data_IF_570552417413
#
_entry.id   IF_570552417413
#
_cell.length_a   1.000
_cell.length_b   1.000
_cell.length_c   1.000
_cell.angle_alpha   90.00
_cell.angle_beta   90.00
_cell.angle_gamma   90.00
#
_symmetry.space_group_name_H-M   'P 1'
#
loop_
_entity.id
_entity.type
_entity.pdbx_description
1 polymer ?
#
# COMPACT_ATOMS: atom_id res chain seq x y z
N UNK A 1 23.21 -6.89 -3.39
CA UNK A 1 22.03 -6.73 -2.76
C UNK A 1 21.82 -8.79 -2.69
N UNK A 2 21.31 -8.65 -1.40
CA UNK A 2 21.25 -10.21 -0.63
C UNK A 2 20.24 -10.67 -1.20
N UNK A 3 19.24 -10.11 -1.20
CA UNK A 3 17.74 -10.83 -0.91
C UNK A 3 16.67 -10.48 -2.30
N UNK A 4 17.15 -10.03 -3.47
CA UNK A 4 16.71 -9.43 -4.58
C UNK A 4 15.27 -9.18 -4.81
N UNK A 5 14.90 -8.24 -3.74
CA UNK A 5 13.75 -7.86 -3.36
C UNK A 5 13.90 -6.30 -3.72
N UNK A 6 14.46 -5.56 -3.69
CA UNK A 6 14.79 -3.84 -4.51
C UNK A 6 14.18 -3.76 -5.49
N UNK A 7 13.43 -3.05 -5.66
CA UNK A 7 12.91 -2.16 -7.06
C UNK A 7 13.67 -0.65 -6.84
N UNK A 8 14.55 -0.94 -7.97
CA UNK A 8 15.37 0.56 -8.01
C UNK A 8 14.48 1.42 -8.86
N UNK A 9 14.06 2.60 -9.21
CA UNK A 9 13.68 3.53 -10.57
C UNK A 9 15.14 4.64 -10.15
N UNK A 10 15.54 5.06 -11.77
CA UNK A 10 16.09 6.31 -11.78
C UNK A 10 15.36 7.37 -11.46
N UNK A 11 15.19 7.71 -10.49
CA UNK A 11 14.76 9.28 -9.55
C UNK A 11 15.39 9.80 -8.80
N UNK A 12 15.54 10.81 -8.48
CA UNK A 12 15.74 11.40 -6.92
C UNK A 12 14.70 11.36 -6.11
N UNK A 13 15.18 10.42 -5.41
CA UNK A 13 14.32 10.40 -4.06
C UNK A 13 14.21 11.97 -2.80
N UNK A 14 13.04 12.98 -3.58
CA UNK A 14 12.35 13.73 -2.98
C UNK A 14 10.74 13.66 -2.86
N UNK A 15 10.43 13.98 -1.69
CA UNK A 15 8.95 13.92 -1.45
C UNK A 15 8.25 14.77 -2.71
N UNK A 16 7.74 15.30 -2.85
CA UNK A 16 7.32 15.96 -4.56
C UNK A 16 7.30 14.90 -5.88
N UNK A 17 8.68 13.70 -5.84
CA UNK A 17 8.62 12.90 -6.54
C UNK A 17 8.10 11.69 -6.45
N UNK A 18 7.38 11.44 -5.07
CA UNK A 18 6.53 10.26 -4.53
C UNK A 18 5.77 9.64 -5.55
N UNK A 19 4.93 10.65 -6.77
CA UNK A 19 3.96 9.90 -7.34
C UNK A 19 4.76 9.63 -8.41
N UNK A 20 6.01 9.80 -8.90
CA UNK A 20 6.74 9.50 -9.72
C UNK A 20 7.50 7.99 -9.35
N UNK A 21 7.81 7.92 -8.30
CA UNK A 21 7.95 6.41 -7.44
C UNK A 21 6.88 4.93 -7.70
N UNK A 22 6.01 5.80 -7.57
CA UNK A 22 4.70 5.17 -7.80
C UNK A 22 4.41 4.68 -8.90
N UNK A 23 4.21 5.49 -10.09
CA UNK A 23 4.07 5.41 -11.19
C UNK A 23 5.10 4.22 -11.99
N UNK A 24 6.42 4.27 -11.55
CA UNK A 24 7.15 3.49 -11.41
C UNK A 24 6.84 2.07 -10.79
N UNK A 25 6.28 2.16 -9.80
CA UNK A 25 5.70 0.93 -9.23
C UNK A 25 4.84 0.17 -10.23
N UNK A 26 3.78 1.01 -10.40
CA UNK A 26 2.87 0.57 -10.94
C UNK A 26 3.08 -0.21 -12.39
N UNK A 27 3.79 0.56 -12.94
CA UNK A 27 4.96 0.03 -14.18
C UNK A 27 5.33 -1.14 -14.40
N UNK A 28 6.34 -1.45 -13.02
CA UNK A 28 6.73 -2.51 -13.20
C UNK A 28 5.84 -3.61 -12.72
N UNK A 29 5.17 -3.68 -11.68
CA UNK A 29 3.41 -4.52 -11.59
C UNK A 29 3.00 -5.10 -12.67
N UNK A 30 2.68 -3.89 -13.48
CA UNK A 30 2.18 -4.79 -15.14
C UNK A 30 2.53 -5.38 -15.83
N UNK A 31 4.26 -5.27 -15.75
CA UNK A 31 5.60 -5.98 -16.85
C UNK A 31 5.81 -6.64 -16.15
N UNK A 32 6.08 -7.05 -15.16
CA UNK A 32 6.28 -8.35 -14.53
C UNK A 32 5.22 -9.00 -13.64
N UNK A 33 4.55 -8.90 -13.09
CA UNK A 33 3.00 -9.64 -12.78
C UNK A 33 2.15 -9.13 -13.09
N UNK A 34 1.63 -9.91 -14.35
CA UNK A 34 0.48 -9.36 -15.04
C UNK A 34 -1.11 -9.89 -14.70
N UNK A 35 -0.91 -10.91 -13.57
CA UNK A 35 -2.03 -11.85 -12.93
C UNK A 35 -2.10 -11.39 -11.79
N UNK A 36 -1.81 -10.23 -10.99
CA UNK A 36 -1.61 -10.21 -9.51
C UNK A 36 -3.00 -9.14 -9.02
N UNK A 37 -3.43 -10.53 -8.57
CA UNK A 37 -4.88 -10.19 -8.15
C UNK A 37 -5.30 -9.27 -7.04
N UNK A 38 -3.83 -8.70 -6.30
CA UNK A 38 -4.28 -7.45 -5.44
C UNK A 38 -2.64 -7.04 -5.29
N UNK A 39 -2.83 -5.34 -5.09
CA UNK A 39 -1.45 -4.95 -5.05
C UNK A 39 -1.87 -4.15 -3.57
N UNK A 40 -0.85 -4.21 -2.69
CA UNK A 40 -0.94 -3.67 -1.53
C UNK A 40 0.52 -2.31 -1.63
N UNK A 41 -0.05 -1.17 -1.42
CA UNK A 41 1.56 0.45 -1.08
C UNK A 41 1.63 -0.26 0.38
N UNK A 42 2.41 -0.05 0.87
CA UNK A 42 2.71 0.69 2.27
C UNK A 42 3.90 1.32 2.77
N UNK A 43 4.13 2.08 3.37
CA UNK A 43 5.50 2.93 3.69
C UNK A 43 6.14 1.90 4.89
N UNK A 44 7.48 2.41 4.94
CA UNK A 44 8.50 1.59 5.20
C UNK A 44 7.83 2.00 7.42
N UNK A 45 7.11 2.79 7.65
CA UNK A 45 7.04 3.14 9.14
C UNK A 45 5.38 2.80 9.34
N UNK A 46 4.80 1.83 8.50
CA UNK A 46 3.91 1.62 8.90
C UNK A 46 3.34 -0.19 9.12
N UNK A 47 2.36 -0.14 10.04
CA UNK A 47 2.23 -1.96 10.80
C UNK A 47 1.55 -2.06 10.07
N UNK A 48 1.54 -3.79 9.16
CA UNK A 48 0.50 -4.28 8.66
C UNK A 48 -0.35 -5.58 9.14
N UNK A 49 -1.65 -5.53 9.92
CA UNK A 49 -1.82 -6.92 10.21
C UNK A 49 -2.26 -7.75 9.00
N UNK A 50 -1.44 -8.90 8.71
CA UNK A 50 -1.47 -9.56 7.78
C UNK A 50 -2.51 -10.37 7.82
N UNK A 51 -2.97 -10.76 8.59
CA UNK A 51 -4.07 -11.72 8.81
C UNK A 51 -5.35 -10.78 8.35
N UNK A 52 -5.87 -10.38 9.10
CA UNK A 52 -6.95 -8.99 8.77
C UNK A 52 -6.69 -9.07 7.22
N UNK A 53 -5.90 -8.63 6.35
CA UNK A 53 -5.32 -8.29 5.19
C UNK A 53 -5.90 -9.34 4.56
N UNK A 54 -5.06 -11.10 4.59
CA UNK A 54 -5.73 -11.95 4.10
C UNK A 54 -6.60 -12.23 4.00
N UNK A 55 -7.53 -11.98 5.20
CA UNK A 55 -8.88 -12.29 5.00
C UNK A 55 -10.01 -11.13 3.94
N UNK A 56 -9.28 -10.15 4.17
CA UNK A 56 -10.33 -9.20 3.14
C UNK A 56 -10.07 -9.35 1.69
N UNK A 57 -8.87 -10.08 1.09
CA UNK A 57 -8.38 -10.00 -0.19
C UNK A 57 -8.67 -11.51 -0.27
N UNK A 58 -9.47 -12.66 0.56
CA UNK A 58 -9.98 -13.30 0.23
C UNK A 58 -11.75 -13.27 0.16
N UNK A 59 -12.02 -12.26 0.92
CA UNK A 59 -13.35 -12.14 0.83
C UNK A 59 -13.88 -11.43 -0.55
N UNK A 60 -12.84 -10.60 -0.95
CA UNK A 60 -13.21 -9.46 -2.68
C UNK A 60 -12.54 -10.41 -3.54
N UNK A 61 -11.76 -11.59 -3.61
CA UNK A 61 -11.33 -11.92 -4.59
C UNK A 61 -12.24 -12.95 -5.64
N UNK A 62 -13.51 -13.03 -4.84
CA UNK A 62 -14.51 -13.77 -5.08
C UNK A 62 -15.65 -12.54 -5.64
N UNK A 63 -15.75 -11.16 -5.16
CA UNK A 63 -16.73 -10.42 -5.90
C UNK A 63 -16.04 -10.01 -7.96
N UNK A 64 -15.04 -10.15 -8.28
CA UNK A 64 -14.50 -9.90 -9.54
C UNK A 64 -14.51 -8.38 -9.70
N UNK A 65 -14.79 -7.45 -9.42
CA UNK A 65 -14.74 -6.03 -9.56
C UNK A 65 -13.15 -5.22 -9.17
N UNK A 66 -12.85 -4.53 -10.38
CA UNK A 66 -12.19 -3.14 -9.15
C UNK A 66 -12.04 -2.80 -8.02
N UNK A 67 -11.87 -2.51 -6.93
CA UNK A 67 -11.75 -1.52 -5.78
C UNK A 67 -10.87 -1.34 -5.57
N UNK A 68 -10.64 -0.31 -4.52
CA UNK A 68 -9.51 0.29 -4.26
C UNK A 68 -10.05 1.02 -2.82
N UNK A 69 -9.12 0.28 -1.82
CA UNK A 69 -9.48 0.60 -0.63
C UNK A 69 -8.14 1.69 -0.17
N UNK A 70 -8.74 2.32 1.37
CA UNK A 70 -7.82 3.40 1.57
C UNK A 70 -8.83 4.17 2.64
N UNK A 71 -8.09 5.30 3.10
CA UNK A 71 -8.57 6.74 4.07
C UNK A 71 -8.79 7.50 2.67
N UNK A 72 -9.99 8.25 3.06
CA UNK A 72 -9.95 9.14 1.60
C UNK A 72 -10.02 10.63 2.96
N UNK A 73 -9.45 11.48 2.58
CA UNK A 73 -9.09 12.58 3.48
C UNK A 73 -10.22 13.55 3.37
N UNK A 74 -10.90 13.49 2.65
CA UNK A 74 -12.22 14.73 2.72
C UNK A 74 -13.42 13.93 3.82
N UNK A 75 -12.87 13.31 4.59
CA UNK A 75 -13.97 13.01 5.95
C UNK A 75 -13.15 13.20 7.04
N UNK A 76 -12.79 14.56 7.44
CA UNK A 76 -12.37 14.79 8.81
C UNK A 76 -13.30 13.82 10.14
N UNK A 77 -12.70 13.66 11.22
CA UNK A 77 -12.58 12.84 12.35
C UNK A 77 -12.64 11.10 12.36
N UNK A 78 -12.07 10.78 13.65
CA UNK A 78 -11.59 9.45 13.74
C UNK A 78 -12.39 8.68 13.70
N UNK A 79 -12.40 7.55 12.85
CA UNK A 79 -13.28 6.71 12.80
C UNK A 79 -12.59 5.29 13.35
N UNK A 80 -12.64 4.87 14.57
CA UNK A 80 -12.49 3.19 15.06
C UNK A 80 -12.12 2.56 13.98
N UNK A 81 -11.37 2.20 13.06
CA UNK A 81 -10.99 1.08 12.45
C UNK A 81 -9.64 0.04 12.89
N UNK A 82 -10.14 -1.15 12.72
CA UNK A 82 -9.62 -2.51 13.66
C UNK A 82 -8.29 -2.90 12.86
N UNK A 83 -7.18 -1.46 12.20
CA UNK A 83 -6.01 -1.99 12.04
C UNK A 83 -4.78 -1.76 12.44
N UNK A 84 -4.94 -1.98 13.94
CA UNK A 84 -3.92 -1.62 14.98
C UNK A 84 -4.14 -0.23 15.37
N UNK A 85 -3.69 -0.24 16.71
CA UNK A 85 -4.32 1.12 17.46
C UNK A 85 -3.90 2.49 16.98
N UNK A 86 -4.52 3.47 17.50
CA UNK A 86 -4.40 4.64 17.41
C UNK A 86 -3.43 5.50 17.53
N UNK A 87 -2.24 5.31 17.80
CA UNK A 87 -0.93 6.36 18.60
C UNK A 87 -1.59 7.51 17.65
N UNK A 88 -2.27 8.47 18.36
CA UNK A 88 -1.97 9.92 18.70
C UNK A 88 -0.67 10.28 19.23
N UNK A 89 0.30 10.91 18.85
CA UNK A 89 0.87 11.90 20.09
C UNK A 89 2.42 11.39 19.67
N UNK A 90 3.11 12.10 18.61
CA UNK A 90 4.77 12.87 19.11
C UNK A 90 5.78 11.62 19.63
N UNK A 91 6.52 11.60 19.05
CA UNK A 91 7.95 12.11 19.30
C UNK A 91 9.05 11.63 18.11
N UNK A 92 9.95 12.67 17.99
CA UNK A 92 10.98 12.38 17.24
C UNK A 92 10.89 11.68 15.82
#
# INVERSE_FOLDING_TARGET
MLHGDILQVDILDFYRNLPSKMAGLLNWVNVNCPGVGFLLKADDDIHVNVYNLANIVRSYHLSGNLRIFGRSHHVGLPVFNNWGPMRGMTYI
#
